data_IF_692209168044
#
_entry.id   IF_692209168044
#
_cell.length_a   1.000
_cell.length_b   1.000
_cell.length_c   1.000
_cell.angle_alpha   90.00
_cell.angle_beta   90.00
_cell.angle_gamma   90.00
#
_symmetry.space_group_name_H-M   'P 1'
#
loop_
_entity.id
_entity.type
_entity.pdbx_description
1 polymer ?
#
# COMPACT_ATOMS: atom_id res chain seq x y z
N UNK A 1 5.95 -7.11 -41.24
CA UNK A 1 6.30 -8.11 -40.13
C UNK A 1 5.76 -7.69 -38.75
N UNK A 2 4.15 -7.63 -38.52
CA UNK A 2 3.51 -7.10 -37.04
C UNK A 2 4.08 -7.59 -36.05
N UNK A 3 4.93 -6.79 -35.38
CA UNK A 3 5.62 -7.47 -34.04
C UNK A 3 4.40 -7.49 -33.21
N UNK A 4 3.57 -8.55 -32.72
CA UNK A 4 2.91 -8.59 -31.50
C UNK A 4 3.65 -8.11 -30.53
N UNK A 5 2.90 -6.36 -29.91
CA UNK A 5 3.10 -6.24 -28.29
C UNK A 5 2.50 -7.71 -27.75
N UNK A 6 3.89 -7.66 -26.83
CA UNK A 6 3.53 -8.49 -26.16
C UNK A 6 2.75 -7.67 -24.79
N UNK A 7 1.43 -8.58 -24.56
CA UNK A 7 0.22 -7.52 -24.06
C UNK A 7 1.30 -7.57 -22.34
N UNK A 8 0.91 -6.46 -21.77
CA UNK A 8 1.90 -6.14 -19.98
C UNK A 8 0.67 -6.94 -19.71
N UNK A 9 0.94 -7.82 -18.51
CA UNK A 9 -0.17 -8.12 -18.21
C UNK A 9 -0.01 -7.69 -16.25
N UNK A 10 -0.68 -6.72 -15.92
CA UNK A 10 -0.13 -6.78 -14.29
C UNK A 10 -1.17 -7.18 -13.71
N UNK A 11 -1.21 -7.63 -12.46
CA UNK A 11 -1.95 -8.46 -11.63
C UNK A 11 -1.45 -8.44 -10.19
N UNK A 12 -2.45 -8.45 -9.28
CA UNK A 12 -2.21 -8.64 -7.57
C UNK A 12 -0.84 -9.27 -8.04
N UNK A 13 -0.10 -9.30 -7.20
CA UNK A 13 1.30 -9.95 -6.41
C UNK A 13 0.81 -11.40 -6.00
N UNK A 14 1.28 -12.91 -6.16
CA UNK A 14 0.60 -13.40 -4.91
C UNK A 14 0.47 -13.28 -3.36
N UNK A 15 -0.71 -13.70 -3.12
CA UNK A 15 -0.70 -13.40 -1.41
C UNK A 15 -1.06 -14.60 -1.16
N UNK A 16 -0.96 -14.84 0.57
CA UNK A 16 -1.94 -15.87 0.94
C UNK A 16 -2.96 -14.78 1.89
N UNK A 17 -4.12 -15.74 1.94
CA UNK A 17 -5.57 -15.57 2.62
C UNK A 17 -5.90 -16.46 3.41
N UNK A 18 -6.02 -15.92 4.86
CA UNK A 18 -6.96 -16.26 5.92
C UNK A 18 -8.22 -16.08 6.26
N UNK A 19 -9.14 -16.23 6.21
CA UNK A 19 -10.59 -15.45 6.26
C UNK A 19 -10.87 -16.23 7.78
N UNK A 20 -11.18 -15.44 8.47
CA UNK A 20 -11.61 -14.92 9.89
C UNK A 20 -13.13 -15.25 10.10
N UNK A 21 -13.79 -16.10 10.30
CA UNK A 21 -15.18 -16.39 10.27
C UNK A 21 -15.87 -16.08 11.69
N UNK A 22 -15.24 -16.32 12.81
CA UNK A 22 -15.85 -15.32 14.36
C UNK A 22 -15.12 -14.45 14.77
N UNK A 23 -15.12 -12.94 13.57
CA UNK A 23 -14.26 -12.14 14.37
C UNK A 23 -15.84 -11.14 13.85
N UNK A 24 -16.10 -10.27 14.42
CA UNK A 24 -18.08 -9.92 14.41
C UNK A 24 -17.07 -8.25 13.76
N UNK A 25 -18.04 -7.54 13.28
CA UNK A 25 -17.59 -6.22 13.23
C UNK A 25 -18.10 -5.06 14.38
N UNK A 26 -19.01 -6.25 15.34
CA UNK A 26 -19.55 -5.60 16.51
C UNK A 26 -18.61 -5.73 17.74
N UNK A 27 -17.70 -6.55 17.41
CA UNK A 27 -16.39 -6.58 18.91
C UNK A 27 -15.71 -5.82 18.61
N UNK A 28 -15.23 -5.61 20.46
CA UNK A 28 -14.47 -4.73 20.79
C UNK A 28 -13.24 -4.24 19.50
N UNK A 29 -12.89 -3.27 19.42
CA UNK A 29 -11.96 -2.86 18.70
C UNK A 29 -10.47 -3.60 18.95
N UNK A 30 -9.85 -4.36 17.77
CA UNK A 30 -8.36 -4.78 17.94
C UNK A 30 -7.43 -4.29 17.13
N UNK A 31 -6.28 -4.78 17.58
CA UNK A 31 -5.24 -3.96 16.34
C UNK A 31 -4.28 -5.26 16.47
N UNK A 32 -3.61 -5.07 15.22
CA UNK A 32 -3.11 -6.15 14.48
C UNK A 32 -1.27 -6.07 14.82
N UNK A 33 -0.86 -6.92 15.03
CA UNK A 33 0.55 -7.53 15.75
C UNK A 33 1.66 -5.99 15.15
N UNK A 34 1.48 -5.62 14.24
CA UNK A 34 1.99 -4.42 13.41
C UNK A 34 1.44 -3.13 14.18
N UNK A 35 0.51 -2.75 14.32
CA UNK A 35 0.24 -1.25 15.16
C UNK A 35 0.91 -1.20 16.61
N UNK A 36 1.03 -2.95 17.26
CA UNK A 36 1.67 -2.44 18.64
C UNK A 36 2.91 -2.67 18.44
N UNK A 37 3.48 -3.52 17.87
CA UNK A 37 5.02 -3.62 17.34
C UNK A 37 5.96 -2.46 17.03
N UNK A 38 5.04 -1.67 16.27
CA UNK A 38 5.87 -0.53 15.61
C UNK A 38 5.69 0.77 16.76
N UNK A 39 4.15 0.57 17.84
CA UNK A 39 4.05 1.48 18.35
C UNK A 39 2.96 2.75 18.22
N UNK A 40 1.67 2.22 17.00
CA UNK A 40 1.67 3.43 16.27
C UNK A 40 0.47 4.03 16.99
N UNK A 41 -0.16 3.15 18.23
CA UNK A 41 -0.87 4.49 19.00
C UNK A 41 -0.20 5.52 19.70
N UNK A 42 0.80 5.30 20.02
CA UNK A 42 2.03 7.18 20.58
C UNK A 42 1.76 7.81 19.12
N UNK A 43 2.45 7.47 18.14
CA UNK A 43 2.11 8.34 16.85
C UNK A 43 0.89 8.95 16.66
N UNK A 44 -0.36 8.32 17.10
CA UNK A 44 -1.88 9.37 17.13
C UNK A 44 -2.04 10.32 18.09
N UNK A 45 -0.83 10.70 18.63
CA UNK A 45 -1.17 11.57 19.96
C UNK A 45 -0.56 12.88 18.73
N UNK A 46 0.21 12.73 17.46
CA UNK A 46 0.46 14.05 17.12
C UNK A 46 -0.19 14.53 15.72
N UNK A 47 -0.67 13.02 15.21
CA UNK A 47 -1.61 13.10 14.27
C UNK A 47 -2.03 11.68 13.51
N UNK A 48 -3.87 11.57 13.33
CA UNK A 48 -4.03 10.38 13.20
C UNK A 48 -4.33 10.70 11.45
N UNK A 49 -3.69 10.98 10.77
CA UNK A 49 -3.63 11.22 9.18
C UNK A 49 -4.61 11.97 8.73
N UNK A 50 -5.38 13.09 9.53
CA UNK A 50 -6.30 13.87 9.17
C UNK A 50 -5.90 14.86 7.96
N UNK A 51 -6.78 14.98 7.09
CA UNK A 51 -6.31 15.63 6.07
C UNK A 51 -5.44 15.24 4.82
N UNK A 52 -5.17 14.05 5.09
CA UNK A 52 -4.48 13.48 3.97
C UNK A 52 -4.87 12.58 3.45
N UNK A 53 -4.85 12.47 1.76
CA UNK A 53 -5.97 11.61 1.30
C UNK A 53 -5.02 10.68 0.10
N UNK A 54 -5.51 9.17 0.19
CA UNK A 54 -4.48 8.21 -0.78
C UNK A 54 -5.45 7.67 -2.14
N UNK A 55 -4.97 7.35 -2.91
CA UNK A 55 -5.43 7.34 -3.81
C UNK A 55 -5.12 5.92 -4.18
N UNK A 56 -5.89 4.62 -3.21
CA UNK A 56 -5.16 3.41 -3.73
C UNK A 56 -6.06 2.76 -5.01
N UNK A 57 -4.85 2.28 -5.57
CA UNK A 57 -5.01 1.44 -7.23
C UNK A 57 -4.93 0.17 -6.64
N UNK A 58 -5.86 -0.42 -6.59
CA UNK A 58 -6.33 -1.98 -6.62
C UNK A 58 -7.44 -2.80 -7.25
N UNK A 59 -7.96 -3.70 -6.59
CA UNK A 59 -9.20 -4.24 -7.03
C UNK A 59 -10.41 -3.79 -6.54
N UNK A 60 -10.65 -2.78 -6.17
CA UNK A 60 -11.79 -1.76 -5.47
C UNK A 60 -11.53 -1.97 -4.12
N UNK A 61 -12.42 -1.00 -3.34
CA UNK A 61 -12.79 -1.24 -2.05
C UNK A 61 -14.54 -1.24 -1.62
N UNK A 62 -14.54 -2.48 -0.77
CA UNK A 62 -16.25 -2.29 0.23
C UNK A 62 -16.22 -1.00 0.94
N UNK A 63 -16.29 0.17 0.75
CA UNK A 63 -16.40 1.17 0.83
C UNK A 63 -17.81 1.61 2.04
N UNK A 64 -19.05 0.47 2.04
CA UNK A 64 -19.85 -0.02 3.12
C UNK A 64 -19.59 -0.76 4.64
N UNK A 65 -18.12 -1.10 4.16
CA UNK A 65 -17.49 -2.09 5.72
C UNK A 65 -17.18 -0.89 6.34
N UNK A 66 -18.04 -1.62 8.28
CA UNK A 66 -18.16 -0.76 8.96
C UNK A 66 -17.08 -0.29 9.48
N UNK A 67 -15.43 -0.89 9.65
CA UNK A 67 -14.49 0.04 10.20
C UNK A 67 -13.78 0.74 9.29
N UNK A 68 -14.18 0.90 8.30
CA UNK A 68 -13.74 1.95 6.64
C UNK A 68 -14.50 2.82 5.92
N UNK A 69 -16.10 2.47 6.02
CA UNK A 69 -16.69 3.55 5.67
C UNK A 69 -16.43 4.97 5.83
N UNK A 70 -16.30 5.32 6.56
CA UNK A 70 -16.06 6.87 7.44
C UNK A 70 -14.80 7.37 6.91
N UNK A 71 -13.92 6.87 6.35
CA UNK A 71 -12.73 7.18 5.71
C UNK A 71 -12.73 6.75 4.24
N UNK A 72 -13.58 6.43 3.66
CA UNK A 72 -13.81 6.42 2.41
C UNK A 72 -14.29 7.75 1.52
N UNK A 73 -13.61 7.83 0.23
CA UNK A 73 -14.31 8.64 -0.45
C UNK A 73 -15.09 8.01 -1.79
N UNK A 74 -15.91 9.31 -2.62
CA UNK A 74 -15.83 8.67 -3.91
C UNK A 74 -14.94 8.11 -4.75
N UNK A 75 -14.91 6.88 -5.10
CA UNK A 75 -14.33 6.17 -5.83
C UNK A 75 -14.33 5.98 -7.28
N UNK A 76 -13.52 5.60 -8.26
CA UNK A 76 -13.89 5.02 -9.63
C UNK A 76 -13.34 4.13 -10.08
N UNK A 77 -13.79 3.51 -11.30
CA UNK A 77 -13.36 2.03 -12.09
C UNK A 77 -12.99 2.45 -13.42
N UNK A 78 -11.49 1.94 -13.65
CA UNK A 78 -11.13 1.03 -14.48
C UNK A 78 -11.33 0.44 -15.83
N UNK A 79 -11.32 -1.04 -14.84
CA UNK A 79 -11.85 -2.07 -15.67
C UNK A 79 -12.98 -2.08 -16.37
N UNK A 80 -13.88 -1.96 -15.60
CA UNK A 80 -15.41 -1.68 -16.91
C UNK A 80 -16.46 -0.19 -17.03
N UNK A 81 -15.91 0.53 -15.72
CA UNK A 81 -16.21 2.00 -15.96
C UNK A 81 -17.71 1.55 -15.09
N UNK A 82 -17.41 0.43 -14.04
CA UNK A 82 -18.58 0.60 -13.01
C UNK A 82 -18.55 1.19 -11.62
N UNK A 83 -18.66 0.98 -10.99
CA UNK A 83 -18.61 1.32 -9.49
C UNK A 83 -17.30 0.61 -8.90
N UNK A 84 -16.55 1.01 -7.78
CA UNK A 84 -15.38 0.41 -7.11
C UNK A 84 -15.82 -0.18 -6.31
N UNK A 85 -16.45 -0.87 -6.31
CA UNK A 85 -16.97 -1.94 -5.16
C UNK A 85 -16.09 -3.04 -5.46
N UNK A 86 -15.65 -3.63 -4.27
CA UNK A 86 -14.27 -4.69 -4.38
C UNK A 86 -15.13 -5.65 -4.49
N UNK A 87 -14.82 -6.87 -5.04
CA UNK A 87 -15.37 -8.23 -5.53
C UNK A 87 -14.16 -9.50 -5.94
N UNK A 88 -12.77 -8.76 -4.98
CA UNK A 88 -11.70 -9.80 -5.08
C UNK A 88 -11.43 -9.56 -3.20
N UNK A 89 -11.16 -8.53 -2.94
CA UNK A 89 -11.55 -8.50 -1.66
C UNK A 89 -9.98 -7.85 -0.64
N UNK A 90 -9.07 -8.26 -1.78
CA UNK A 90 -7.72 -7.26 -1.62
C UNK A 90 -7.73 -5.78 -1.56
N UNK A 91 -8.02 -5.05 -2.06
CA UNK A 91 -8.22 -3.63 -2.19
C UNK A 91 -8.78 -3.45 -1.07
N UNK A 92 -10.00 -3.58 -0.58
CA UNK A 92 -10.61 -3.85 0.62
C UNK A 92 -9.44 -3.80 2.13
N UNK A 93 -8.99 -4.83 1.88
CA UNK A 93 -7.72 -5.42 2.95
C UNK A 93 -6.49 -3.94 3.03
N UNK A 94 -6.01 -3.65 1.85
CA UNK A 94 -5.44 -2.45 1.47
C UNK A 94 -5.88 -1.19 1.98
N UNK A 95 -6.64 -0.88 1.92
CA UNK A 95 -7.73 0.22 2.59
C UNK A 95 -7.91 0.24 3.86
N UNK A 96 -8.32 -0.98 4.06
CA UNK A 96 -8.20 -0.73 6.16
C UNK A 96 -7.19 -1.00 6.51
N UNK A 97 -6.05 -1.86 6.34
CA UNK A 97 -4.62 -1.35 7.03
C UNK A 97 -4.43 -0.13 6.90
N UNK A 98 -4.95 0.99 5.57
CA UNK A 98 -4.07 2.17 5.62
C UNK A 98 -5.06 3.30 6.59
N UNK A 99 -6.33 2.80 6.60
CA UNK A 99 -7.61 3.75 7.06
C UNK A 99 -8.58 3.21 7.91
N UNK A 100 -8.58 1.93 8.35
CA UNK A 100 -9.92 1.29 9.22
C UNK A 100 -9.71 2.75 10.48
N UNK A 101 -10.81 2.78 10.74
CA UNK A 101 -11.59 4.11 11.59
C UNK A 101 -11.37 3.75 12.86
N UNK A 102 -10.87 4.42 13.97
CA UNK A 102 -10.80 4.12 15.25
C UNK A 102 -11.84 4.44 15.56
N UNK A 103 -13.16 3.53 15.81
CA UNK A 103 -14.48 3.61 16.06
C UNK A 103 -15.39 2.77 17.00
N UNK A 104 -13.92 2.02 17.73
CA UNK A 104 -14.41 0.85 19.42
C UNK A 104 -14.89 -0.52 18.83
N UNK A 105 -15.21 -0.62 17.78
CA UNK A 105 -15.62 -2.09 16.71
C UNK A 105 -14.08 -2.40 15.99
N UNK A 106 -14.07 -3.15 16.11
CA UNK A 106 -13.60 -4.29 14.50
C UNK A 106 -11.89 -4.05 14.27
N UNK A 107 -10.99 -3.45 13.56
CA UNK A 107 -9.89 -3.44 13.13
C UNK A 107 -9.66 -2.03 13.12
N UNK A 108 -8.74 -1.79 13.42
CA UNK A 108 -7.98 0.03 13.41
C UNK A 108 -6.70 -0.23 12.41
N UNK A 109 -6.64 0.90 11.24
CA UNK A 109 -5.59 1.61 10.49
C UNK A 109 -3.99 2.00 11.02
N UNK A 110 -3.19 2.19 10.40
CA UNK A 110 -2.23 2.85 10.58
C UNK A 110 -2.57 4.49 10.77
N UNK A 111 -3.09 4.99 9.86
CA UNK A 111 -4.14 6.15 9.62
C UNK A 111 -5.46 6.26 9.98
N UNK A 112 -5.81 6.55 11.09
CA UNK A 112 -7.18 6.12 11.31
C UNK A 112 -8.40 7.02 10.79
N UNK A 113 -7.44 8.25 10.67
CA UNK A 113 -8.36 9.67 9.70
C UNK A 113 -7.94 10.18 8.85
N UNK A 114 -6.93 9.45 8.21
CA UNK A 114 -6.53 9.60 6.69
C UNK A 114 -8.03 8.94 5.88
N UNK A 115 -8.11 9.87 4.29
CA UNK A 115 -9.00 9.59 3.59
C UNK A 115 -8.95 8.73 2.30
N UNK A 116 -9.33 7.85 1.60
CA UNK A 116 -9.19 7.11 0.43
C UNK A 116 -9.99 7.25 -0.30
N UNK A 117 -9.69 6.97 -1.62
CA UNK A 117 -10.04 7.07 -3.07
C UNK A 117 -9.74 5.64 -3.09
N UNK A 118 -11.10 4.44 -3.49
CA UNK A 118 -10.26 3.64 -4.37
C UNK A 118 -10.61 4.00 -5.78
N UNK A 119 -9.46 3.40 -6.47
CA UNK A 119 -9.00 3.40 -7.90
C UNK A 119 -9.38 1.73 -8.53
N UNK A 120 -10.31 1.50 -8.65
CA UNK A 120 -10.42 0.07 -9.51
C UNK A 120 -9.55 -0.11 -10.47
N UNK A 121 -8.60 -0.73 -10.64
CA UNK A 121 -7.64 -1.09 -11.75
C UNK A 121 -7.68 -2.59 -12.36
N UNK A 122 -8.07 -3.20 -11.18
CA UNK A 122 -7.95 -5.00 -11.56
C UNK A 122 -9.12 -5.74 -11.17
N UNK A 123 -9.92 -6.39 -12.00
CA UNK A 123 -10.80 -7.33 -11.61
C UNK A 123 -11.11 -8.33 -10.75
N UNK A 124 -11.96 -8.84 -10.63
CA UNK A 124 -12.63 -9.89 -9.52
C UNK A 124 -11.54 -10.85 -8.89
N UNK A 125 -10.52 -10.80 -10.12
CA UNK A 125 -9.28 -12.22 -10.44
C UNK A 125 -8.07 -11.58 -10.02
N UNK A 126 -8.05 -10.27 -9.73
CA UNK A 126 -7.00 -9.44 -9.23
C UNK A 126 -6.21 -9.08 -10.63
N UNK A 127 -6.98 -9.19 -11.58
CA UNK A 127 -6.07 -9.17 -13.71
C UNK A 127 -6.28 -7.63 -13.95
N UNK A 128 -4.75 -6.86 -14.70
CA UNK A 128 -5.22 -6.12 -14.94
C UNK A 128 -4.57 -5.61 -16.29
N UNK A 129 -4.86 -4.47 -17.29
CA UNK A 129 -3.87 -4.56 -18.49
C UNK A 129 -3.39 -3.13 -18.02
N UNK A 130 -2.25 -2.75 -19.13
CA UNK A 130 -1.27 -1.60 -19.10
C UNK A 130 -2.36 -0.23 -19.53
N UNK A 131 -3.16 -0.08 -20.21
CA UNK A 131 -3.99 0.82 -20.56
C UNK A 131 -4.96 1.38 -18.92
N UNK A 132 -5.59 0.51 -18.60
CA UNK A 132 -6.50 0.27 -17.34
C UNK A 132 -5.48 1.36 -15.91
N UNK A 133 -4.49 0.97 -16.00
CA UNK A 133 -3.48 0.65 -15.13
C UNK A 133 -2.63 2.49 -15.47
N UNK A 134 -2.36 2.91 -16.71
CA UNK A 134 -1.68 4.06 -16.89
C UNK A 134 -3.13 4.81 -16.81
N UNK A 135 -4.08 4.95 -17.33
CA UNK A 135 -5.34 6.13 -16.94
C UNK A 135 -6.29 5.73 -15.10
N UNK A 136 -5.76 4.66 -14.24
CA UNK A 136 -5.43 4.71 -12.97
C UNK A 136 -4.46 5.81 -12.71
N UNK A 137 -3.23 5.69 -12.72
CA UNK A 137 -2.15 6.40 -12.66
C UNK A 137 -2.15 7.98 -12.80
N UNK A 138 -2.78 8.68 -14.05
CA UNK A 138 -3.20 9.67 -14.83
C UNK A 138 -4.33 10.01 -13.76
N UNK A 139 -4.80 9.39 -13.81
CA UNK A 139 -6.16 10.40 -12.92
C UNK A 139 -5.89 10.48 -11.54
N UNK A 140 -5.52 9.29 -10.77
CA UNK A 140 -5.20 9.69 -9.23
C UNK A 140 -3.70 10.80 -9.80
N UNK A 141 -3.26 11.35 -10.52
CA UNK A 141 -2.27 11.91 -10.00
C UNK A 141 -2.70 13.23 -10.64
N UNK A 142 -4.00 13.40 -11.05
CA UNK A 142 -4.93 14.63 -11.54
C UNK A 142 -6.41 14.97 -9.80
N UNK A 143 -6.05 14.01 -8.98
CA UNK A 143 -7.02 13.89 -7.86
C UNK A 143 -6.29 14.64 -6.55
N UNK A 144 -7.29 14.89 -5.95
CA UNK A 144 -6.88 15.35 -4.80
C UNK A 144 -6.08 14.69 -3.68
N UNK A 145 -5.67 13.66 -4.36
CA UNK A 145 -4.81 12.19 -3.26
C UNK A 145 -3.29 13.08 -3.18
N UNK A 146 -2.71 12.66 -1.92
CA UNK A 146 -1.35 13.04 -1.30
C UNK A 146 -0.80 12.02 -2.07
N UNK A 147 -1.00 10.92 -1.72
CA UNK A 147 -0.28 9.77 -2.07
C UNK A 147 -1.15 8.66 -2.77
N UNK A 148 -0.52 8.00 -4.23
CA UNK A 148 -0.89 7.18 -4.58
C UNK A 148 -0.31 5.66 -4.52
N UNK A 149 -0.84 4.29 -4.16
CA UNK A 149 -0.40 3.30 -3.84
C UNK A 149 -0.64 2.24 -5.01
N UNK A 150 -0.08 1.49 -4.84
CA UNK A 150 -0.16 0.10 -5.94
C UNK A 150 0.49 -1.21 -4.96
N UNK A 151 -0.69 -2.37 -4.55
CA UNK A 151 -0.10 -2.94 -4.51
C UNK A 151 -0.26 -4.27 -5.96
N UNK A 152 0.50 -4.38 -6.95
CA UNK A 152 0.42 -4.81 -8.26
C UNK A 152 1.60 -4.70 -8.81
N UNK A 153 1.78 -5.50 -9.50
CA UNK A 153 3.31 -5.69 -10.47
C UNK A 153 3.00 -6.52 -11.33
N UNK A 154 4.34 -6.10 -12.64
CA UNK A 154 4.64 -6.99 -13.92
C UNK A 154 6.13 -7.18 -13.43
N UNK A 155 6.61 -7.92 -14.01
CA UNK A 155 7.85 -8.38 -14.74
C UNK A 155 8.93 -7.74 -15.40
N UNK A 156 7.89 -7.30 -16.60
CA UNK A 156 8.10 -6.07 -17.44
C UNK A 156 8.04 -4.58 -17.08
N UNK A 157 9.37 -3.27 -17.78
CA UNK A 157 9.01 -2.39 -17.37
C UNK A 157 8.11 -1.88 -18.79
N UNK A 158 7.65 -1.01 -18.77
CA UNK A 158 6.67 -0.24 -19.16
C UNK A 158 7.56 0.94 -19.13
N UNK A 159 7.49 1.72 -20.28
CA UNK A 159 7.69 3.16 -20.55
C UNK A 159 6.44 4.86 -20.34
N UNK A 160 5.38 3.70 -20.67
CA UNK A 160 4.17 4.13 -20.30
C UNK A 160 3.63 4.42 -19.02
N UNK A 161 3.98 3.57 -18.05
CA UNK A 161 3.69 3.24 -16.55
C UNK A 161 4.55 4.27 -15.89
N UNK A 162 6.40 4.66 -16.44
CA UNK A 162 7.10 5.17 -16.02
C UNK A 162 6.70 6.83 -16.02
N UNK A 163 5.96 6.90 -17.17
CA UNK A 163 6.04 8.38 -17.66
C UNK A 163 4.94 9.12 -16.53
N UNK A 164 3.69 8.09 -16.48
CA UNK A 164 3.01 8.60 -15.78
C UNK A 164 2.60 8.66 -14.35
N UNK A 165 3.76 8.14 -13.73
CA UNK A 165 4.24 7.90 -12.35
C UNK A 165 5.33 9.74 -12.76
N UNK A 166 6.01 9.70 -13.34
CA UNK A 166 6.71 10.82 -13.49
C UNK A 166 5.28 11.97 -13.52
N UNK A 167 4.99 11.78 -14.52
CA UNK A 167 3.90 13.11 -14.39
C UNK A 167 3.21 13.32 -12.80
N UNK A 168 2.79 11.99 -12.15
CA UNK A 168 2.29 12.25 -11.03
C UNK A 168 2.91 13.30 -9.86
N UNK A 169 4.41 12.38 -9.64
CA UNK A 169 5.54 13.40 -9.20
C UNK A 169 5.37 14.32 -9.70
N UNK A 170 5.71 14.85 -10.71
CA UNK A 170 6.10 16.65 -11.40
C UNK A 170 4.57 17.20 -10.32
N UNK A 171 3.20 16.56 -10.56
CA UNK A 171 2.45 17.34 -9.64
C UNK A 171 2.07 16.81 -8.37
N UNK A 172 3.05 16.86 -7.73
CA UNK A 172 3.42 16.41 -6.00
C UNK A 172 2.96 14.94 -5.28
N UNK A 173 2.60 14.42 -6.04
CA UNK A 173 2.19 12.84 -5.71
C UNK A 173 3.18 12.25 -5.45
N UNK A 174 2.90 11.26 -4.13
CA UNK A 174 4.47 10.53 -3.42
C UNK A 174 3.65 8.78 -3.76
N UNK A 175 4.37 8.17 -4.77
CA UNK A 175 3.99 6.62 -4.75
C UNK A 175 4.81 5.70 -3.41
N UNK A 176 3.65 4.86 -3.86
CA UNK A 176 4.34 3.38 -3.16
C UNK A 176 3.90 2.41 -3.60
N UNK A 177 4.94 1.61 -3.64
CA UNK A 177 4.57 0.18 -4.83
C UNK A 177 5.22 -0.89 -4.11
N UNK A 178 4.13 -1.84 -3.89
CA UNK A 178 4.81 -3.27 -3.12
C UNK A 178 6.04 -3.83 -4.15
N UNK A 179 6.90 -4.74 -3.16
CA UNK A 179 7.90 -5.05 -4.04
C UNK A 179 8.39 -6.33 -5.14
N UNK A 180 6.95 -6.59 -4.79
CA UNK A 180 7.27 -8.29 -5.59
C UNK A 180 7.00 -9.57 -4.19
N UNK A 181 6.41 -10.62 -4.47
CA UNK A 181 6.14 -11.86 -3.93
C UNK A 181 6.78 -13.16 -4.39
N UNK A 182 7.98 -13.22 -5.27
CA UNK A 182 8.56 -14.06 -6.46
C UNK A 182 9.90 -14.57 -5.59
N UNK A 183 9.89 -13.77 -4.73
CA UNK A 183 11.03 -14.37 -3.86
C UNK A 183 12.61 -13.88 -4.08
N UNK A 184 13.44 -14.22 -2.62
CA UNK A 184 14.83 -13.19 -2.83
C UNK A 184 15.44 -13.36 -4.04
N UNK A 185 15.24 -14.05 -5.46
CA UNK A 185 16.19 -14.62 -6.50
C UNK A 185 15.51 -13.70 -7.77
N UNK A 186 14.47 -13.10 -7.05
CA UNK A 186 13.27 -12.41 -8.03
C UNK A 186 13.96 -10.93 -7.92
N UNK A 187 13.69 -9.75 -9.32
CA UNK A 187 14.49 -8.68 -9.32
C UNK A 187 13.01 -7.93 -8.81
N UNK A 188 13.07 -6.48 -7.85
CA UNK A 188 11.48 -5.56 -7.77
C UNK A 188 10.82 -5.85 -8.89
N UNK A 189 9.77 -5.67 -8.73
CA UNK A 189 8.49 -6.10 -10.31
C UNK A 189 7.92 -3.91 -10.42
N UNK A 190 7.92 -3.86 -11.75
CA UNK A 190 7.30 -2.72 -11.78
C UNK A 190 5.82 -2.66 -11.70
N UNK A 191 5.57 -1.76 -10.84
CA UNK A 191 5.74 -0.59 -10.86
C UNK A 191 6.93 0.19 -9.69
N UNK A 192 6.83 -0.84 -9.01
CA UNK A 192 8.02 -0.44 -7.54
C UNK A 192 9.19 0.02 -8.05
N UNK A 193 10.22 -0.35 -9.08
CA UNK A 193 11.48 -0.89 -9.43
C UNK A 193 11.34 0.58 -10.91
N UNK A 194 10.41 1.62 -10.52
CA UNK A 194 10.59 2.59 -11.38
C UNK A 194 11.12 3.69 -11.08
N UNK A 195 11.54 4.93 -11.31
CA UNK A 195 12.22 6.29 -10.78
C UNK A 195 10.91 6.70 -10.15
N UNK A 196 10.52 7.49 -8.96
CA UNK A 196 9.85 8.07 -7.82
C UNK A 196 8.54 6.98 -7.81
N UNK A 197 8.84 5.87 -7.22
CA UNK A 197 8.70 5.47 -6.60
C UNK A 197 9.37 4.77 -5.11
N UNK A 198 8.44 4.34 -4.00
CA UNK A 198 9.13 4.47 -2.93
C UNK A 198 8.32 2.90 -2.69
N UNK A 199 9.64 1.33 -3.18
CA UNK A 199 9.75 0.08 -3.51
C UNK A 199 9.36 -0.48 -1.62
N UNK A 200 8.17 -1.10 -1.19
CA UNK A 200 8.10 -1.60 0.00
C UNK A 200 8.22 -3.24 -0.13
N UNK A 201 9.37 -4.05 0.58
CA UNK A 201 9.31 -5.22 1.00
C UNK A 201 8.71 -5.87 2.34
N UNK A 202 8.82 -6.80 2.86
CA UNK A 202 8.11 -7.41 3.44
C UNK A 202 8.82 -7.99 4.98
N UNK A 203 8.36 -7.64 6.02
CA UNK A 203 8.77 -8.64 7.14
C UNK A 203 7.97 -9.44 8.22
N UNK A 204 8.27 -10.18 9.02
CA UNK A 204 7.03 -10.48 9.67
C UNK A 204 7.40 -10.49 11.36
N UNK A 205 6.70 -10.83 12.13
CA UNK A 205 6.38 -10.04 13.60
C UNK A 205 7.85 -10.15 14.14
N UNK A 206 8.73 -11.00 13.79
CA UNK A 206 10.04 -11.16 14.30
C UNK A 206 11.06 -10.05 13.77
N UNK A 207 10.73 -9.84 13.07
CA UNK A 207 11.51 -8.44 12.42
C UNK A 207 12.28 -9.24 11.58
N UNK A 208 12.31 -9.99 10.70
CA UNK A 208 12.52 -10.97 9.72
C UNK A 208 12.46 -10.71 8.36
N UNK A 209 13.23 -10.53 7.16
CA UNK A 209 12.77 -10.24 5.92
C UNK A 209 11.81 -11.41 5.27
N UNK A 210 10.99 -11.75 5.01
CA UNK A 210 9.50 -12.62 4.28
C UNK A 210 10.74 -13.08 3.55
N UNK A 211 10.89 -14.39 3.28
CA UNK A 211 11.73 -15.17 1.89
C UNK A 211 10.33 -14.89 0.24
N UNK A 212 9.22 -14.54 0.43
CA UNK A 212 8.44 -14.01 -0.88
C UNK A 212 9.34 -12.55 -1.49
N UNK A 213 9.71 -11.52 -0.47
CA UNK A 213 9.58 -10.62 -0.77
C UNK A 213 10.78 -10.85 -1.80
N UNK A 214 10.56 -9.62 -3.06
CA UNK A 214 11.88 -9.99 -4.51
C UNK A 214 12.86 -8.87 -3.33
N UNK A 215 14.06 -8.43 -4.21
CA UNK A 215 15.03 -8.26 -3.71
C UNK A 215 16.19 -7.26 -5.07
N UNK A 216 16.65 -6.67 -4.59
CA UNK A 216 17.03 -5.38 -6.18
C UNK A 216 17.56 -3.98 -5.61
N UNK A 217 18.00 -3.50 -6.02
CA UNK A 217 18.55 -1.83 -5.81
C UNK A 217 17.74 -1.11 -5.20
N UNK A 218 16.73 -1.18 -6.40
CA UNK A 218 15.41 -0.12 -5.92
C UNK A 218 14.32 -0.42 -4.86
N UNK A 219 14.61 -1.44 -4.12
CA UNK A 219 13.85 -1.78 -2.61
C UNK A 219 14.42 -0.46 -1.76
N UNK A 220 13.76 -0.17 -1.12
CA UNK A 220 13.67 1.18 -0.52
C UNK A 220 13.40 0.88 1.32
N UNK A 221 11.89 -0.04 1.80
CA UNK A 221 11.79 -0.19 3.00
C UNK A 221 11.71 -1.31 2.93
N UNK A 222 11.68 -2.18 3.96
CA UNK A 222 10.79 -2.95 4.89
C UNK A 222 10.02 -2.87 5.70
N UNK A 223 8.41 -3.31 5.43
CA UNK A 223 7.60 -3.01 6.36
C UNK A 223 6.82 -4.53 6.68
N UNK A 224 5.79 -4.31 8.00
CA UNK A 224 5.10 -5.14 8.55
C UNK A 224 4.05 -5.63 6.91
N UNK A 225 4.38 -7.32 6.40
CA UNK A 225 3.54 -7.80 5.50
C UNK A 225 3.21 -9.14 5.03
N UNK A 226 3.73 -9.63 6.92
CA UNK A 226 3.00 -11.48 6.88
C UNK A 226 2.38 -11.40 8.01
N UNK A 227 1.19 -11.62 7.99
CA UNK A 227 -0.16 -12.05 9.07
C UNK A 227 -0.63 -10.72 9.08
N UNK A 228 -0.88 -10.29 8.33
CA UNK A 228 -1.83 -8.93 8.50
C UNK A 228 -3.27 -8.86 8.94
N UNK A 229 -3.65 -8.76 9.97
CA UNK A 229 -5.21 -8.48 9.65
C UNK A 229 -5.39 -7.25 8.90
N UNK A 230 -6.56 -7.54 8.33
CA UNK A 230 -7.29 -6.73 7.49
C UNK A 230 -8.74 -6.84 7.17
N UNK A 231 -9.66 -5.68 6.66
CA UNK A 231 -11.04 -6.11 6.37
C UNK A 231 -10.91 -6.50 5.09
N UNK A 232 -11.82 -7.45 4.61
CA UNK A 232 -12.34 -7.92 3.76
C UNK A 232 -14.42 -7.86 3.37
N UNK A 233 -14.92 -7.55 1.74
CA UNK A 233 -16.03 -7.68 1.69
C UNK A 233 -16.64 -8.33 2.59
N UNK A 234 -18.07 -7.38 2.93
CA UNK A 234 -19.53 -7.94 3.41
C UNK A 234 -19.00 -7.70 4.67
N UNK A 235 -18.19 -7.00 5.44
CA UNK A 235 -18.43 -7.21 6.97
C UNK A 235 -17.24 -7.94 7.77
N UNK A 236 -16.65 -8.53 6.65
CA UNK A 236 -15.62 -9.82 7.18
C UNK A 236 -14.26 -9.17 7.71
N UNK A 237 -13.20 -10.23 7.59
CA UNK A 237 -11.73 -10.02 7.94
C UNK A 237 -11.23 -11.06 8.06
N UNK A 238 -9.67 -10.92 7.24
CA UNK A 238 -8.73 -11.54 7.10
C UNK A 238 -7.21 -11.31 7.45
N UNK A 239 -6.59 -12.71 7.62
CA UNK A 239 -5.41 -12.35 7.70
C UNK A 239 -4.35 -12.63 6.05
N UNK A 240 -4.00 -11.69 5.76
CA UNK A 240 -2.95 -11.96 4.52
C UNK A 240 -1.37 -11.92 4.58
N UNK A 241 -0.91 -12.19 3.83
CA UNK A 241 1.05 -12.32 3.71
C UNK A 241 1.00 -12.25 2.35
N UNK A 242 2.04 -10.66 2.26
CA UNK A 242 2.81 -10.70 1.02
C UNK A 242 3.31 -9.31 1.03
N UNK A 243 3.95 -8.71 0.24
CA UNK A 243 4.45 -7.43 -0.22
C UNK A 243 3.37 -6.20 -0.53
N UNK A 244 2.09 -6.76 -0.78
CA UNK A 244 1.14 -6.06 -0.52
C UNK A 244 0.58 -5.68 0.67
N UNK A 245 0.63 -6.56 1.97
CA UNK A 245 0.38 -5.41 2.89
C UNK A 245 1.43 -4.87 3.46
N UNK A 246 2.53 -5.21 3.56
CA UNK A 246 3.77 -4.27 3.80
C UNK A 246 3.91 -2.73 2.83
N UNK A 247 3.29 -2.55 1.90
CA UNK A 247 3.17 -1.30 1.24
C UNK A 247 1.90 -0.02 2.20
N UNK A 248 0.66 -0.99 2.26
CA UNK A 248 0.01 0.18 3.13
C UNK A 248 0.18 0.41 4.08
N UNK A 249 0.79 -0.20 5.14
CA UNK A 249 1.81 0.29 6.44
C UNK A 249 2.57 0.97 6.51
N UNK A 250 3.18 1.19 5.32
CA UNK A 250 4.11 2.29 5.02
C UNK A 250 3.72 3.44 4.28
N UNK A 251 2.31 3.46 3.68
CA UNK A 251 1.33 4.54 3.26
C UNK A 251 0.70 5.03 4.55
N UNK A 252 0.48 4.32 5.47
CA UNK A 252 -0.03 4.69 6.79
C UNK A 252 0.74 5.71 7.00
N UNK A 253 1.77 5.32 7.51
CA UNK A 253 2.74 6.15 8.32
C UNK A 253 3.52 6.89 7.70
N UNK A 254 3.12 7.10 6.29
CA UNK A 254 3.42 8.05 5.41
C UNK A 254 2.45 9.12 5.51
N UNK A 255 0.88 8.97 6.11
CA UNK A 255 -0.47 9.61 5.70
C UNK A 255 -0.03 10.61 7.17
N UNK A 256 0.34 9.34 8.81
CA UNK A 256 0.56 10.61 9.61
C UNK A 256 1.90 11.44 9.48
N UNK A 257 2.85 11.33 9.46
CA UNK A 257 3.92 12.65 9.16
C UNK A 257 3.18 13.48 8.01
N UNK A 258 2.53 12.97 6.67
CA UNK A 258 2.31 14.37 6.01
C UNK A 258 0.89 15.17 6.68
N UNK A 259 0.08 14.43 7.55
CA UNK A 259 -0.79 14.99 8.13
C UNK A 259 -0.11 16.22 9.48
N UNK A 260 1.10 15.77 9.97
CA UNK A 260 1.89 16.51 10.80
C UNK A 260 2.30 17.65 10.13
N UNK A 261 2.84 17.25 9.43
CA UNK A 261 3.20 19.05 8.55
C UNK A 261 1.93 19.74 7.69
N UNK A 262 1.47 19.16 6.99
CA UNK A 262 0.09 20.15 6.64
C UNK A 262 -0.52 20.83 8.22
N UNK A 263 -0.61 20.41 9.34
CA UNK A 263 -0.42 20.68 10.66
C UNK A 263 -0.30 22.63 10.66
N UNK A 264 1.29 22.22 10.06
CA UNK A 264 2.54 23.30 10.10
C UNK A 264 2.29 24.04 8.64
N UNK A 265 1.30 24.01 8.08
CA UNK A 265 1.69 23.92 6.44
C UNK A 265 2.81 24.32 5.84
N UNK A 266 3.26 23.09 6.16
CA UNK A 266 4.16 22.33 5.08
C UNK A 266 4.00 21.58 4.14
N UNK A 267 3.96 21.36 3.17
CA UNK A 267 4.16 20.49 1.60
C UNK A 267 5.07 19.33 2.13
N UNK A 268 4.73 17.76 2.24
CA UNK A 268 5.57 17.07 1.53
C UNK A 268 5.92 16.78 0.39
N UNK A 269 7.53 16.66 0.17
CA UNK A 269 7.72 16.25 -1.08
C UNK A 269 8.50 14.74 -0.87
N UNK A 270 8.49 13.92 -2.28
CA UNK A 270 8.93 13.04 -2.35
C UNK A 270 10.26 11.72 -1.48
N UNK A 271 11.56 13.47 -1.25
CA UNK A 271 12.54 13.70 -1.06
C UNK A 271 12.29 13.71 0.46
N UNK A 272 11.43 14.60 0.81
CA UNK A 272 11.48 14.58 2.36
C UNK A 272 10.67 13.28 2.92
N UNK A 273 10.44 12.55 2.69
CA UNK A 273 9.51 11.16 2.91
C UNK A 273 10.66 10.15 2.91
N UNK A 274 11.14 10.14 2.24
CA UNK A 274 12.65 9.36 1.72
C UNK A 274 13.47 9.64 2.60
N UNK A 275 13.86 10.94 3.20
CA UNK A 275 14.64 11.20 4.50
C UNK A 275 14.36 11.02 5.45
N UNK A 276 13.31 11.42 5.87
CA UNK A 276 12.85 11.08 7.22
C UNK A 276 12.47 9.39 7.39
N UNK A 277 12.26 9.18 6.38
CA UNK A 277 11.88 7.19 6.79
C UNK A 277 13.50 6.58 6.78
N UNK A 278 14.24 7.09 6.16
CA UNK A 278 15.42 6.47 6.30
C UNK A 278 16.55 6.87 7.56
N UNK A 279 16.17 8.23 8.38
CA UNK A 279 16.50 8.72 9.50
C UNK A 279 15.58 7.75 10.84
N UNK A 280 14.73 6.80 10.74
CA UNK A 280 13.62 6.47 11.22
C UNK A 280 14.19 4.64 11.23
N UNK A 281 14.70 4.31 9.79
CA UNK A 281 15.00 3.11 9.39
C UNK A 281 15.78 2.06 10.68
N UNK A 282 16.05 0.77 10.36
CA UNK A 282 16.61 0.08 11.16
C UNK A 282 16.73 -0.82 10.47
N UNK A 283 18.05 -1.48 10.75
CA UNK A 283 18.98 -2.64 9.52
C UNK A 283 18.59 -4.02 10.56
N UNK A 284 17.91 -5.21 9.19
CA UNK A 284 17.79 -6.22 10.25
C UNK A 284 18.73 -6.91 10.32
N UNK A 285 18.36 -7.59 11.52
CA UNK A 285 19.15 -8.37 12.35
C UNK A 285 20.33 -9.41 11.40
N UNK A 286 19.72 -10.43 10.59
CA UNK A 286 19.67 -11.33 9.55
C UNK A 286 21.17 -10.65 8.68
N UNK A 287 22.76 -11.32 9.18
CA UNK A 287 23.70 -10.60 8.08
C UNK A 287 23.59 -10.91 6.59
N UNK A 288 23.17 -11.66 6.29
CA UNK A 288 22.62 -11.94 4.90
C UNK A 288 21.93 -11.34 3.92
N UNK A 289 21.26 -10.94 4.67
CA UNK A 289 20.02 -9.46 3.88
C UNK A 289 20.55 -8.01 4.41
N UNK A 290 21.60 -7.98 4.85
CA UNK A 290 21.97 -6.25 5.21
C UNK A 290 22.27 -5.44 4.13
N UNK A 291 22.42 -6.13 3.05
CA UNK A 291 22.58 -5.21 1.82
C UNK A 291 21.63 -4.58 1.28
N UNK A 292 22.14 -3.53 0.60
CA UNK A 292 20.59 -2.46 -0.29
C UNK A 292 19.55 -3.53 -0.86
N UNK A 293 20.21 -4.46 -1.43
CA UNK A 293 19.42 -5.13 -2.47
C UNK A 293 18.15 -6.23 -1.64
N UNK A 294 18.92 -6.61 -0.22
CA UNK A 294 17.17 -7.21 0.53
C UNK A 294 16.81 -6.34 1.30
N UNK A 295 17.55 -5.32 1.86
CA UNK A 295 16.90 -4.41 2.84
C UNK A 295 16.74 -3.25 2.47
N UNK A 296 16.73 -2.63 1.33
CA UNK A 296 16.90 -1.35 1.51
C UNK A 296 17.44 -0.11 2.02
N UNK A 297 16.82 0.46 2.65
CA UNK A 297 17.40 1.31 4.12
C UNK A 297 17.05 0.74 5.19
N UNK A 298 16.39 -0.32 5.27
CA UNK A 298 16.05 -1.19 6.76
C UNK A 298 14.70 -1.68 6.88
N UNK A 299 14.30 -1.93 8.24
CA UNK A 299 12.55 -1.78 8.43
C UNK A 299 12.58 -0.38 9.08
N UNK A 300 11.41 0.38 8.29
CA UNK A 300 10.58 1.17 8.55
C UNK A 300 9.64 1.56 10.05
N UNK A 301 10.70 2.44 10.43
CA UNK A 301 9.53 2.91 12.01
C UNK A 301 8.61 4.31 11.73
N UNK A 302 7.52 4.17 12.39
CA UNK A 302 6.93 5.58 12.31
C UNK A 302 7.91 7.23 12.83
N UNK A 303 7.29 7.45 12.15
CA UNK A 303 8.20 9.24 12.36
C UNK A 303 6.80 10.74 12.47
#
# INVERSE_FOLDING_TARGET
MSRKRKKLDVSLLPFERSDLYGLSPYDNQFSGWEINKFNIQEKWKESKGEDVVVAVIDTGCDYNHLDIKDNILSGISFVDKKDCMDDNGHGTHVCSTIAATDNAIGMVGVAPRAKIIPVKALDAKGQGNLKSLVEAILWASNSIADIVTMSLGSSSFSKEIQDAINYGHNNGKIFFCAAGNSGENQDILYPAACKNTIAIGAIDSDLKRTVFTCAGEALDFLCPGQDILGCVPNNNYAIMSGTSMANPFAVGCAALYISKLKKRNITASLDNIINIFKQSAKDIDEPKYRSKKYQGYGILYPV
#
